data_IF_111258835115
#
_entry.id   IF_111258835115
#
_cell.length_a   1.000
_cell.length_b   1.000
_cell.length_c   1.000
_cell.angle_alpha   90.00
_cell.angle_beta   90.00
_cell.angle_gamma   90.00
#
_symmetry.space_group_name_H-M   'P 1'
#
loop_
_entity.id
_entity.type
_entity.pdbx_description
1 polymer ?
#
# COMPACT_ATOMS: atom_id res chain seq x y z
N UNK A 1 -0.66 26.30 -5.65
CA UNK A 1 0.36 25.79 -5.40
C UNK A 1 0.60 24.01 -5.56
N UNK A 2 1.11 23.71 -6.55
CA UNK A 2 1.48 22.48 -6.86
C UNK A 2 1.62 21.62 -5.73
N UNK A 3 0.54 20.70 -5.18
CA UNK A 3 0.38 20.18 -3.89
C UNK A 3 1.77 18.74 -4.12
N UNK A 4 2.67 18.46 -3.06
CA UNK A 4 3.41 17.12 -3.13
C UNK A 4 2.74 15.79 -3.77
N UNK A 5 1.39 16.16 -3.58
CA UNK A 5 0.53 14.82 -4.29
C UNK A 5 0.83 14.90 -5.86
N UNK A 6 0.56 15.76 -6.37
CA UNK A 6 0.90 15.55 -7.66
C UNK A 6 2.21 15.87 -8.04
N UNK A 7 3.37 15.54 -7.46
CA UNK A 7 4.41 15.21 -7.61
C UNK A 7 4.84 13.54 -8.33
N UNK A 8 3.19 13.05 -7.69
CA UNK A 8 3.45 11.21 -8.19
C UNK A 8 3.19 10.77 -9.58
N UNK A 9 2.55 11.59 -10.33
CA UNK A 9 2.02 12.21 -11.43
C UNK A 9 3.31 12.76 -12.28
N UNK A 10 4.41 11.67 -12.28
CA UNK A 10 5.54 11.92 -13.39
C UNK A 10 6.22 10.59 -13.44
N UNK A 11 5.87 10.57 -14.82
CA UNK A 11 6.77 8.88 -15.30
C UNK A 11 7.86 8.55 -15.16
N UNK A 12 8.92 9.45 -14.72
CA UNK A 12 10.15 9.05 -14.35
C UNK A 12 10.41 8.46 -13.46
N UNK A 13 9.12 9.00 -11.81
CA UNK A 13 9.22 8.07 -10.80
C UNK A 13 9.18 6.58 -10.92
N UNK A 14 8.07 6.37 -11.63
CA UNK A 14 7.52 5.11 -11.84
C UNK A 14 8.30 4.40 -12.30
N UNK A 15 9.09 4.85 -13.91
CA UNK A 15 10.51 4.22 -14.61
C UNK A 15 11.54 3.62 -13.58
N UNK A 16 11.69 4.98 -12.70
CA UNK A 16 12.83 4.36 -11.81
C UNK A 16 12.34 3.70 -10.53
N UNK A 17 11.13 3.72 -9.78
CA UNK A 17 10.81 3.05 -9.40
C UNK A 17 10.27 1.31 -9.80
N UNK A 18 10.17 1.13 -10.94
CA UNK A 18 9.99 -0.25 -11.53
C UNK A 18 11.75 -0.90 -11.54
N UNK A 19 12.50 0.17 -12.27
CA UNK A 19 13.98 -0.16 -12.19
C UNK A 19 14.40 -0.91 -10.71
N UNK A 20 14.45 0.01 -9.73
CA UNK A 20 14.60 -0.51 -8.55
C UNK A 20 13.54 -1.69 -7.72
N UNK A 21 12.69 -2.12 -7.72
CA UNK A 21 11.90 -3.11 -7.75
C UNK A 21 12.05 -4.24 -8.58
N UNK A 22 12.47 -4.10 -9.86
CA UNK A 22 12.91 -5.37 -10.50
C UNK A 22 14.71 -6.03 -10.08
N UNK A 23 15.37 -4.90 -9.61
CA UNK A 23 16.77 -5.35 -8.93
C UNK A 23 16.44 -6.08 -7.39
N UNK A 24 15.03 -5.53 -6.96
CA UNK A 24 14.60 -6.08 -5.57
C UNK A 24 14.10 -7.54 -5.76
N UNK A 25 13.76 -7.97 -6.91
CA UNK A 25 12.98 -9.17 -7.50
C UNK A 25 14.09 -10.27 -7.20
N UNK A 26 15.27 -10.45 -7.01
CA UNK A 26 16.17 -11.03 -6.69
C UNK A 26 16.74 -11.26 -5.72
N UNK A 27 16.33 -10.17 -4.86
CA UNK A 27 16.79 -10.51 -3.32
C UNK A 27 15.28 -9.88 -2.47
N UNK A 28 14.45 -10.11 -1.99
CA UNK A 28 13.42 -9.39 -1.47
C UNK A 28 13.94 -8.13 -0.68
N UNK A 29 12.93 -7.36 -0.55
CA UNK A 29 13.19 -6.37 0.85
C UNK A 29 12.36 -6.69 1.50
N UNK A 30 12.11 -6.80 3.08
CA UNK A 30 11.86 -7.11 4.10
C UNK A 30 10.45 -7.17 3.85
N UNK A 31 9.80 -6.02 3.43
CA UNK A 31 8.23 -5.37 3.42
C UNK A 31 7.21 -6.59 2.31
N UNK A 32 8.49 -7.00 1.46
CA UNK A 32 7.82 -8.32 0.99
C UNK A 32 7.67 -9.28 1.29
N UNK A 33 8.85 -9.75 2.04
CA UNK A 33 9.08 -11.23 2.55
C UNK A 33 7.42 -10.88 3.89
N UNK A 34 7.37 -10.24 4.24
CA UNK A 34 6.24 -10.12 5.28
C UNK A 34 5.12 -9.94 4.91
N UNK A 35 4.89 -9.39 3.18
CA UNK A 35 3.51 -9.61 2.30
C UNK A 35 3.30 -11.36 2.13
N UNK A 36 4.23 -11.74 1.54
CA UNK A 36 4.06 -13.01 1.07
C UNK A 36 3.99 -13.88 2.30
N UNK A 37 4.67 -13.56 3.65
CA UNK A 37 4.68 -14.57 4.62
C UNK A 37 2.99 -14.11 5.35
N UNK A 38 2.03 -12.96 5.37
CA UNK A 38 1.37 -12.72 5.84
C UNK A 38 0.01 -13.06 5.02
N UNK A 39 0.26 -13.12 3.37
CA UNK A 39 -0.31 -13.60 2.64
C UNK A 39 -0.55 -15.17 2.75
N UNK A 40 0.61 -15.98 2.84
CA UNK A 40 0.41 -17.30 3.29
C UNK A 40 -0.31 -18.12 4.18
N UNK A 41 -0.86 -16.99 5.43
CA UNK A 41 -1.64 -17.33 6.83
C UNK A 41 -2.79 -17.32 6.46
N UNK A 42 -3.46 -16.98 5.21
CA UNK A 42 -4.96 -16.24 4.94
C UNK A 42 -5.48 -16.86 3.50
N UNK A 43 -6.47 -17.19 4.03
CA UNK A 43 -7.25 -18.18 2.55
C UNK A 43 -7.76 -17.10 2.00
N UNK A 44 -7.68 -16.26 0.80
CA UNK A 44 -8.10 -15.34 0.08
C UNK A 44 -7.59 -15.64 -1.55
N UNK A 45 -8.88 -15.12 -2.57
CA UNK A 45 -8.49 -15.63 -3.82
C UNK A 45 -8.95 -14.30 -4.44
N UNK A 46 -9.39 -12.96 -3.70
CA UNK A 46 -9.00 -11.21 -4.37
C UNK A 46 -8.17 -10.45 -3.73
N UNK A 47 -7.87 -9.78 -3.72
CA UNK A 47 -6.91 -8.73 -3.64
C UNK A 47 -7.11 -7.70 -4.30
N UNK A 48 -7.38 -6.34 -3.52
CA UNK A 48 -7.24 -4.73 -3.96
C UNK A 48 -5.86 -4.26 -3.48
N UNK A 49 -5.19 -3.80 -4.15
CA UNK A 49 -3.81 -3.29 -3.90
C UNK A 49 -4.07 -1.71 -4.58
N UNK A 50 -3.80 -0.69 -3.44
CA UNK A 50 -4.30 0.67 -2.94
C UNK A 50 -2.97 1.33 -3.24
N UNK A 51 -2.72 1.88 -3.86
CA UNK A 51 -1.75 3.09 -4.30
C UNK A 51 -0.22 2.17 -5.30
N UNK A 52 -1.21 1.19 -6.15
CA UNK A 52 -0.12 -0.34 -6.54
C UNK A 52 1.14 0.59 -7.19
N UNK A 53 1.20 1.82 -7.64
CA UNK A 53 2.06 2.31 -8.57
C UNK A 53 3.02 1.50 -9.56
N UNK A 54 4.41 0.89 -9.91
CA UNK A 54 4.48 0.01 -11.04
C UNK A 54 3.97 -1.05 -11.05
N UNK A 55 2.86 -1.21 -10.13
CA UNK A 55 2.30 -3.18 -10.11
C UNK A 55 3.19 -4.21 -9.64
N UNK A 56 4.57 -3.66 -8.72
CA UNK A 56 5.25 -5.24 -8.23
C UNK A 56 4.82 -6.26 -7.58
N UNK A 57 3.40 -5.67 -6.76
CA UNK A 57 2.60 -6.82 -5.97
C UNK A 57 1.80 -7.55 -6.66
N UNK A 58 1.81 -7.36 -8.02
CA UNK A 58 1.42 -8.16 -8.92
C UNK A 58 2.07 -9.32 -9.18
N UNK A 59 3.28 -8.93 -9.81
CA UNK A 59 4.23 -10.04 -9.88
C UNK A 59 4.53 -10.79 -8.37
N UNK A 60 4.42 -10.30 -7.47
CA UNK A 60 4.64 -11.54 -6.05
C UNK A 60 3.34 -12.07 -5.65
N UNK A 61 2.62 -11.66 -6.46
CA UNK A 61 1.25 -12.47 -6.23
C UNK A 61 1.51 -13.49 -6.95
N UNK A 62 1.85 -13.08 -8.46
CA UNK A 62 1.57 -13.84 -9.75
C UNK A 62 2.88 -15.71 -9.46
N UNK A 63 3.65 -15.29 -8.94
CA UNK A 63 4.87 -16.10 -8.41
C UNK A 63 4.21 -17.07 -6.81
N UNK A 64 3.60 -16.52 -6.31
CA UNK A 64 3.31 -17.10 -4.53
C UNK A 64 2.16 -17.67 -4.70
N UNK A 65 1.22 -16.76 -5.52
CA UNK A 65 -0.34 -17.17 -5.06
C UNK A 65 -0.80 -16.65 -6.31
N UNK A 66 -0.72 -17.74 -7.78
CA UNK A 66 -0.78 -17.98 -8.72
C UNK A 66 -2.67 -17.97 -9.46
N UNK A 67 -3.57 -18.59 -7.50
CA UNK A 67 -5.03 -18.23 -7.74
C UNK A 67 -6.03 -17.25 -7.28
N UNK A 68 -4.26 -16.52 -6.95
CA UNK A 68 -5.27 -15.18 -6.37
C UNK A 68 -5.78 -14.14 -7.79
N UNK A 69 -6.61 -13.64 -7.39
CA UNK A 69 -7.19 -12.69 -8.57
C UNK A 69 -6.55 -11.18 -8.24
N UNK A 70 -5.32 -10.37 -8.97
CA UNK A 70 -4.70 -9.15 -8.57
C UNK A 70 -6.18 -7.92 -9.15
N UNK A 71 -6.35 -6.95 -8.58
CA UNK A 71 -6.23 -5.77 -9.15
C UNK A 71 -5.81 -4.60 -8.23
N UNK A 72 -4.85 -4.12 -9.13
CA UNK A 72 -4.44 -2.70 -8.54
C UNK A 72 -5.11 -1.48 -8.88
N UNK A 73 -4.73 -0.45 -8.37
CA UNK A 73 -5.30 0.74 -8.65
C UNK A 73 -4.58 2.17 -7.77
N UNK A 74 -4.22 2.89 -8.90
CA UNK A 74 -3.56 3.86 -8.43
C UNK A 74 -4.13 5.23 -9.29
N UNK A 75 -4.29 6.31 -8.55
CA UNK A 75 -4.61 7.61 -9.05
C UNK A 75 -3.98 8.45 -9.89
N UNK A 76 -2.74 7.59 -10.37
CA UNK A 76 -1.69 8.65 -11.17
C UNK A 76 -1.99 7.41 -12.61
N UNK A 77 -2.32 7.86 -13.61
CA UNK A 77 -2.36 7.44 -15.27
C UNK A 77 -0.98 6.74 -15.34
N UNK A 78 0.06 7.38 -15.74
CA UNK A 78 1.49 7.03 -15.62
C UNK A 78 2.02 5.82 -15.07
N UNK A 79 1.35 5.57 -13.66
CA UNK A 79 1.97 4.27 -13.01
C UNK A 79 1.02 3.07 -13.62
N UNK A 80 -0.41 3.46 -13.78
CA UNK A 80 -1.49 2.46 -14.10
C UNK A 80 -0.85 2.16 -15.80
N UNK A 81 -0.45 2.70 -16.91
CA UNK A 81 0.09 2.35 -17.99
C UNK A 81 1.23 1.89 -17.95
N UNK A 82 1.77 2.22 -17.22
CA UNK A 82 3.36 1.70 -17.11
C UNK A 82 3.64 0.29 -16.80
N UNK A 83 2.44 -0.35 -15.43
CA UNK A 83 2.63 -1.58 -14.63
C UNK A 83 1.61 -2.55 -16.19
N UNK A 84 0.99 -1.39 -16.47
CA UNK A 84 0.28 -2.58 -17.51
C UNK A 84 0.81 -3.24 -18.96
N UNK A 85 1.70 -2.20 -19.32
CA UNK A 85 2.54 -2.78 -20.42
C UNK A 85 3.78 -3.48 -19.76
N UNK A 86 4.41 -3.23 -19.06
CA UNK A 86 5.66 -3.63 -18.18
C UNK A 86 5.21 -5.57 -17.59
N UNK A 87 4.27 -5.55 -17.44
CA UNK A 87 3.64 -6.97 -16.70
C UNK A 87 2.31 -7.71 -17.30
N UNK A 88 1.96 -7.09 -18.84
CA UNK A 88 1.30 -7.30 -19.86
C UNK A 88 -0.29 -7.92 -19.30
N UNK A 89 -0.28 -7.22 -18.26
CA UNK A 89 -1.72 -7.69 -17.42
C UNK A 89 -2.98 -6.58 -17.36
N UNK A 90 -3.88 -6.53 -17.46
CA UNK A 90 -5.00 -5.44 -17.45
C UNK A 90 -5.69 -5.02 -16.40
N UNK A 91 -5.36 -5.74 -15.53
CA UNK A 91 -5.69 -5.78 -13.72
C UNK A 91 -5.68 -4.66 -12.66
N UNK A 92 -4.53 -3.68 -13.66
CA UNK A 92 -4.32 -2.26 -13.22
C UNK A 92 -5.51 -0.79 -13.73
N UNK A 93 -5.75 -0.03 -12.71
CA UNK A 93 -6.73 0.98 -13.00
C UNK A 93 -6.33 2.18 -12.32
N UNK A 94 -6.63 3.49 -13.21
CA UNK A 94 -6.94 4.95 -12.80
C UNK A 94 -8.29 4.85 -11.71
N UNK A 95 -7.69 4.73 -10.30
CA UNK A 95 -8.56 5.23 -9.53
C UNK A 95 -8.01 5.45 -8.20
N UNK A 96 -8.60 7.08 -7.95
CA UNK A 96 -8.16 7.50 -6.20
C UNK A 96 -8.37 6.74 -5.60
N UNK A 97 -7.69 6.76 -4.01
CA UNK A 97 -8.78 5.45 -2.93
C UNK A 97 -10.05 6.05 -2.13
N UNK A 98 -10.07 7.46 -2.14
CA UNK A 98 -11.20 8.32 -2.02
C UNK A 98 -12.62 7.72 -2.83
N UNK A 99 -12.13 7.27 -3.77
CA UNK A 99 -13.29 6.37 -4.88
C UNK A 99 -13.91 5.51 -4.45
N UNK A 100 -13.08 4.96 -3.40
CA UNK A 100 -13.42 3.30 -3.03
C UNK A 100 -14.45 3.74 -2.01
N UNK A 101 -15.65 2.31 -2.15
CA UNK A 101 -16.74 2.59 -1.32
C UNK A 101 -16.49 0.72 -0.25
N UNK A 102 -17.47 0.95 0.11
CA UNK A 102 -17.82 -0.79 1.05
C UNK A 102 -18.21 -1.98 0.26
N UNK A 103 -19.44 -1.32 -1.35
CA UNK A 103 -19.79 -1.35 -1.77
C UNK A 103 -18.83 -2.12 -3.12
N UNK A 104 -17.70 -1.47 -3.27
CA UNK A 104 -16.77 -1.79 -4.23
C UNK A 104 -15.89 -2.67 -3.91
N UNK A 105 -15.49 -2.54 -2.13
CA UNK A 105 -14.58 -3.62 -1.79
C UNK A 105 -14.77 -4.39 -1.05
N UNK A 106 -16.43 -5.20 -0.80
CA UNK A 106 -16.80 -6.19 -0.70
C UNK A 106 -16.26 -7.60 -2.11
N UNK A 107 -15.80 -7.01 -2.92
CA UNK A 107 -15.80 -7.70 -3.80
C UNK A 107 -14.29 -8.92 -3.76
N UNK A 108 -13.50 -7.92 -2.63
CA UNK A 108 -12.40 -8.35 -2.35
C UNK A 108 -12.15 -9.18 -0.78
N UNK A 109 -11.25 -9.83 -0.49
CA UNK A 109 -10.89 -10.65 0.44
C UNK A 109 -9.84 -9.93 1.52
N UNK A 110 -8.89 -9.39 0.48
CA UNK A 110 -7.85 -8.57 1.36
C UNK A 110 -7.59 -7.13 0.28
N UNK A 111 -7.75 -5.81 1.47
CA UNK A 111 -7.11 -4.62 1.11
C UNK A 111 -5.41 -4.82 1.47
N UNK A 112 -4.92 -3.97 -0.05
CA UNK A 112 -2.99 -3.94 0.70
C UNK A 112 -2.84 -2.73 0.35
N UNK A 113 -2.12 -1.85 0.69
CA UNK A 113 -1.58 -0.61 1.08
C UNK A 113 0.04 -0.74 1.43
N UNK A 114 0.63 -0.29 0.62
CA UNK A 114 2.01 -0.11 1.02
C UNK A 114 2.86 1.29 0.51
N UNK A 115 3.15 1.76 1.99
CA UNK A 115 3.38 3.55 1.69
C UNK A 115 2.44 4.43 1.21
N UNK A 116 1.77 4.08 0.53
CA UNK A 116 0.59 5.21 0.53
C UNK A 116 0.28 6.11 1.68
N UNK A 117 -0.36 5.39 2.61
CA UNK A 117 -0.33 6.17 4.10
C UNK A 117 0.44 7.13 4.69
N UNK A 118 2.10 6.70 3.68
CA UNK A 118 3.38 7.92 4.58
C UNK A 118 3.37 8.74 3.44
N UNK A 119 2.91 8.17 2.09
CA UNK A 119 3.68 9.59 0.96
C UNK A 119 2.08 11.02 0.91
N UNK A 120 1.16 10.57 1.90
CA UNK A 120 0.17 11.74 2.21
C UNK A 120 0.14 12.60 3.23
N UNK A 121 -0.03 13.83 2.86
CA UNK A 121 0.00 14.79 4.22
C UNK A 121 -0.59 14.87 5.43
N UNK A 122 -1.81 13.96 5.01
CA UNK A 122 -2.81 13.64 6.19
C UNK A 122 -3.30 11.91 5.74
N UNK A 123 -1.50 11.50 6.55
CA UNK A 123 -1.71 9.78 6.20
C UNK A 123 -2.52 9.05 7.30
N UNK A 124 -2.94 10.09 8.41
CA UNK A 124 -4.25 9.17 9.45
C UNK A 124 -5.56 9.40 8.88
N UNK A 125 -5.91 10.45 8.16
CA UNK A 125 -7.07 10.46 7.44
C UNK A 125 -7.34 9.38 6.09
N UNK A 126 -6.41 8.90 5.68
CA UNK A 126 -5.85 7.76 4.66
C UNK A 126 -6.14 6.23 5.95
N UNK A 127 -5.30 6.48 6.56
CA UNK A 127 -5.93 4.93 7.27
C UNK A 127 -7.25 4.71 8.13
N UNK A 128 -7.83 5.69 8.93
CA UNK A 128 -9.10 6.22 9.00
C UNK A 128 -9.98 5.59 7.91
N UNK A 129 -9.87 6.20 6.67
CA UNK A 129 -10.27 5.96 5.27
C UNK A 129 -10.31 4.60 5.04
N UNK A 130 -9.47 3.49 5.55
CA UNK A 130 -8.98 1.83 5.24
C UNK A 130 -9.78 1.17 5.67
N UNK A 131 -9.80 1.78 7.30
CA UNK A 131 -10.62 0.99 8.38
C UNK A 131 -11.78 1.01 8.14
N UNK A 132 -12.53 2.17 7.83
CA UNK A 132 -13.94 2.84 7.51
C UNK A 132 -14.42 1.91 6.32
N UNK A 133 -13.55 1.63 5.67
CA UNK A 133 -14.00 0.47 4.44
C UNK A 133 -14.14 -1.00 5.24
N UNK A 134 -13.70 -1.86 6.52
CA UNK A 134 -14.07 -2.86 6.70
C UNK A 134 -13.63 -3.66 6.07
N UNK A 135 -12.72 -4.29 5.24
CA UNK A 135 -12.19 -4.98 4.88
C UNK A 135 -12.37 -6.21 5.97
N UNK A 136 -12.53 -7.37 5.23
CA UNK A 136 -12.40 -8.88 5.94
C UNK A 136 -10.81 -8.89 6.15
N UNK A 137 -9.49 -8.91 5.30
CA UNK A 137 -8.62 -8.34 5.74
C UNK A 137 -7.60 -7.22 5.49
N UNK A 138 -6.69 -6.54 5.72
CA UNK A 138 -6.04 -5.72 5.36
C UNK A 138 -4.41 -5.34 5.67
N UNK A 139 -3.61 -5.80 4.78
CA UNK A 139 -2.08 -5.61 4.72
C UNK A 139 -1.62 -4.45 4.62
N UNK A 140 -1.14 -3.67 5.75
CA UNK A 140 -0.42 -1.98 5.23
C UNK A 140 1.32 -2.43 5.70
N UNK A 141 2.00 -1.94 4.39
CA UNK A 141 3.03 -2.24 4.55
C UNK A 141 3.49 -0.63 4.62
N UNK A 142 5.11 -1.00 5.33
CA UNK A 142 6.16 -0.05 5.78
C UNK A 142 5.23 0.82 6.63
N UNK A 143 4.46 1.12 7.61
CA UNK A 143 3.60 2.16 8.75
C UNK A 143 4.81 2.57 9.04
N UNK A 144 5.27 3.37 8.78
CA UNK A 144 5.88 4.92 10.13
C UNK A 144 5.25 4.83 11.23
N UNK A 145 5.53 5.09 12.33
CA UNK A 145 5.74 5.33 13.60
C UNK A 145 6.09 6.07 14.18
N UNK A 146 5.41 7.16 15.61
CA UNK A 146 6.15 7.95 16.19
C UNK A 146 5.53 7.61 17.40
N UNK A 147 6.22 8.21 18.99
CA UNK A 147 5.36 8.19 19.90
C UNK A 147 5.10 9.48 20.41
N UNK A 148 4.83 10.40 19.68
CA UNK A 148 5.07 11.66 19.69
C UNK A 148 3.90 11.90 18.68
N UNK A 149 3.15 13.26 18.41
CA UNK A 149 1.79 13.51 17.56
C UNK A 149 2.67 13.15 16.13
N UNK A 150 1.37 12.84 15.18
CA UNK A 150 1.88 12.30 14.15
C UNK A 150 1.97 13.73 13.71
N UNK A 151 2.73 13.60 12.62
CA UNK A 151 3.74 14.51 11.47
C UNK A 151 4.13 13.89 10.18
N UNK A 152 4.73 15.08 9.85
CA UNK A 152 5.07 14.66 8.40
C UNK A 152 6.62 15.61 8.24
N UNK A 153 7.72 15.10 7.37
CA UNK A 153 8.34 15.58 6.49
C UNK A 153 8.79 15.86 4.99
N UNK A 154 8.78 16.54 4.41
CA UNK A 154 9.06 16.64 3.28
C UNK A 154 10.74 15.92 2.97
N UNK A 155 10.45 14.99 1.91
CA UNK A 155 11.81 14.21 1.37
C UNK A 155 11.61 13.79 -0.19
N UNK A 156 13.09 13.58 -0.59
CA UNK A 156 13.07 13.23 -2.12
C UNK A 156 12.80 11.65 -2.56
N UNK A 157 11.71 11.78 -2.77
CA UNK A 157 11.11 10.09 -3.42
C UNK A 157 12.25 9.72 -4.83
N UNK A 158 12.84 8.68 -4.62
CA UNK A 158 13.80 8.16 -6.10
C UNK A 158 14.69 9.44 -6.59
N UNK A 159 15.15 10.38 -5.67
CA UNK A 159 15.66 11.36 -6.20
C UNK A 159 15.01 12.53 -7.49
N UNK A 160 13.65 12.37 -7.43
CA UNK A 160 13.19 12.63 -8.88
C UNK A 160 12.31 13.87 -8.06
N UNK A 161 11.73 13.75 -7.11
CA UNK A 161 10.23 14.52 -6.34
C UNK A 161 10.59 14.23 -5.24
N UNK A 162 9.93 15.85 -5.05
CA UNK A 162 9.51 16.09 -3.31
C UNK A 162 8.11 15.26 -2.59
N UNK A 163 8.10 15.08 -2.05
CA UNK A 163 6.81 14.15 -0.80
C UNK A 163 6.59 14.12 -0.05
N UNK A 164 5.66 13.97 0.61
CA UNK A 164 5.74 13.49 2.10
C UNK A 164 6.36 12.45 2.94
N UNK A 165 6.63 12.24 3.57
CA UNK A 165 6.84 11.01 4.57
C UNK A 165 5.91 11.33 5.94
N UNK A 166 5.43 10.65 5.68
CA UNK A 166 4.33 10.65 7.32
C UNK A 166 4.47 9.78 8.48
N UNK A 167 4.55 9.72 9.11
CA UNK A 167 4.68 9.62 10.54
C UNK A 167 3.64 9.75 11.37
N UNK A 168 3.03 8.21 11.80
CA UNK A 168 1.31 8.43 12.65
C UNK A 168 2.05 8.23 13.92
N UNK A 169 1.14 8.95 15.16
CA UNK A 169 1.06 8.32 15.87
C UNK A 169 0.41 6.98 16.27
N UNK A 170 1.57 6.08 17.01
CA UNK A 170 1.52 4.71 17.24
C UNK A 170 0.01 4.41 18.25
N UNK A 171 -0.14 5.26 19.20
CA UNK A 171 -1.17 5.08 20.13
C UNK A 171 -2.79 5.45 18.78
N UNK A 172 -2.25 5.87 18.46
CA UNK A 172 -3.52 6.43 17.76
C UNK A 172 -3.74 5.38 16.46
N UNK A 173 -2.74 5.11 15.84
CA UNK A 173 -3.23 3.67 15.14
C UNK A 173 -3.43 2.33 15.80
N UNK A 174 -2.83 2.28 17.14
CA UNK A 174 -3.56 1.38 17.85
C UNK A 174 -5.17 0.92 18.23
N UNK A 175 -5.50 2.55 18.59
CA UNK A 175 -6.59 2.77 18.93
C UNK A 175 -7.63 2.56 17.86
N UNK A 176 -7.22 3.07 16.46
CA UNK A 176 -7.88 2.79 15.27
C UNK A 176 -8.16 1.53 14.69
N UNK A 177 -7.21 0.34 15.20
CA UNK A 177 -7.22 -1.04 14.40
C UNK A 177 -8.30 -1.51 15.60
N UNK A 178 -8.44 -1.31 17.18
CA UNK A 178 -9.28 -2.03 17.94
C UNK A 178 -10.91 -0.92 17.46
N UNK A 179 -10.93 0.08 17.30
CA UNK A 179 -12.26 0.54 16.96
C UNK A 179 -12.40 0.18 15.52
N UNK A 180 -11.95 -0.36 14.70
CA UNK A 180 -12.12 -1.29 13.70
C UNK A 180 -12.59 -2.27 13.64
N UNK A 181 -12.10 -2.94 15.21
CA UNK A 181 -12.87 -4.67 15.53
C UNK A 181 -11.80 -5.55 14.82
N UNK A 182 -10.63 -5.01 14.57
CA UNK A 182 -9.55 -5.70 14.21
C UNK A 182 -8.67 -6.26 14.93
N UNK A 183 -7.95 -7.91 14.61
CA UNK A 183 -6.73 -8.45 15.48
C UNK A 183 -5.78 -7.79 14.42
N UNK A 184 -4.77 -8.12 15.42
CA UNK A 184 -3.38 -7.30 14.44
C UNK A 184 -2.10 -8.30 14.99
N UNK A 185 -1.65 -8.35 13.76
CA UNK A 185 -0.13 -9.09 13.53
C UNK A 185 0.97 -8.43 12.93
N UNK A 186 1.73 -7.94 13.73
CA UNK A 186 3.19 -6.99 12.89
C UNK A 186 4.81 -7.66 13.21
N UNK A 187 5.13 -7.52 12.80
CA UNK A 187 6.96 -7.48 13.31
C UNK A 187 7.32 -6.06 13.85
N UNK A 188 7.31 -6.83 15.67
CA UNK A 188 7.11 -5.88 16.53
C UNK A 188 8.76 -4.94 16.84
N UNK A 189 9.68 -5.29 15.84
CA UNK A 189 11.14 -5.07 15.90
C UNK A 189 11.58 -3.70 15.38
N UNK A 190 10.88 -3.52 13.55
CA UNK A 190 11.52 -2.89 13.10
C UNK A 190 10.57 -1.63 12.66
N UNK A 191 11.31 -0.43 11.94
CA UNK A 191 10.21 0.32 11.65
C UNK A 191 11.10 0.47 10.43
N UNK A 192 10.12 0.62 9.09
CA UNK A 192 8.54 1.04 9.03
C UNK A 192 8.29 -0.74 9.33
N UNK A 193 6.99 -0.41 9.65
CA UNK A 193 6.22 -1.38 10.19
C UNK A 193 5.16 -2.01 9.46
N UNK A 194 5.18 -3.64 9.07
CA UNK A 194 4.22 -4.03 8.66
C UNK A 194 3.50 -4.66 9.65
N UNK A 195 1.94 -4.55 8.97
CA UNK A 195 0.89 -4.95 9.60
C UNK A 195 0.07 -6.30 9.09
N UNK A 196 -0.54 -7.37 9.29
CA UNK A 196 -2.10 -8.06 8.85
C UNK A 196 -3.10 -7.55 9.89
N UNK A 197 -4.03 -6.87 9.50
CA UNK A 197 -5.15 -7.16 10.47
C UNK A 197 -6.25 -8.02 9.94
N UNK A 198 -7.02 -8.95 10.69
CA UNK A 198 -7.64 -9.56 10.77
C UNK A 198 -8.96 -9.40 11.76
N UNK A 199 -9.94 -8.71 10.63
CA UNK A 199 -11.38 -8.19 11.16
C UNK A 199 -12.01 -9.72 11.84
N UNK A 200 -12.86 -9.44 13.36
CA UNK A 200 -13.07 -10.06 14.08
C UNK A 200 -14.94 -10.16 13.47
#
# INVERSE_FOLDING_TARGET
MSTYIDSWKNKKVFEKQLETNLNELNSYPQHWEYFVSFMSKINVQHLLDIGCGCGTYYELCRKHFPDVKYVGVDYANEAVELAKKHWNYSGFYVKNYKELTKEYIKHFDILHACSLHNVLPNGDEALQFFIDLQPRYMILGKLLTTKGASTYKVYKAYNEIETYLYYHNIDNVKKLFKQGNYEVFCNPSQLPTEYLLVRK
#
